data_IF_757734737270
#
_entry.id   IF_757734737270
#
_cell.length_a   1.000
_cell.length_b   1.000
_cell.length_c   1.000
_cell.angle_alpha   90.00
_cell.angle_beta   90.00
_cell.angle_gamma   90.00
#
_symmetry.space_group_name_H-M   'P 1'
#
loop_
_entity.id
_entity.type
_entity.pdbx_description
1 polymer ?
#
# COMPACT_ATOMS: atom_id res chain seq x y z
N UNK A 1 11.81 -21.40 -14.49
CA UNK A 1 11.15 -20.46 -14.04
C UNK A 1 11.17 -19.41 -13.02
N UNK A 2 10.83 -18.57 -12.76
CA UNK A 2 10.28 -18.09 -11.27
C UNK A 2 8.79 -17.84 -11.56
N UNK A 3 8.04 -17.80 -10.40
CA UNK A 3 6.74 -17.51 -10.09
C UNK A 3 6.82 -16.24 -10.12
N UNK A 4 5.34 -15.79 -11.37
CA UNK A 4 4.86 -14.59 -10.84
C UNK A 4 4.73 -14.44 -9.56
N UNK A 5 4.75 -12.82 -9.33
CA UNK A 5 3.83 -12.62 -7.46
C UNK A 5 2.91 -12.76 -7.96
N UNK A 6 1.95 -13.46 -6.61
CA UNK A 6 0.53 -13.51 -6.59
C UNK A 6 -0.13 -12.16 -6.14
N UNK A 7 -1.47 -11.90 -7.07
CA UNK A 7 -1.40 -10.21 -7.05
C UNK A 7 -2.41 -10.53 -5.54
N UNK A 8 -2.35 -9.01 -4.89
CA UNK A 8 -3.21 -9.27 -3.60
C UNK A 8 -4.29 -8.17 -3.92
N UNK A 9 -5.74 -8.71 -2.82
CA UNK A 9 -6.89 -8.30 -3.47
C UNK A 9 -6.79 -7.02 -2.36
N UNK A 10 -7.38 -6.00 -2.64
CA UNK A 10 -7.14 -4.79 -2.32
C UNK A 10 -9.27 -3.89 -2.54
N UNK A 11 -9.78 -3.75 -1.42
CA UNK A 11 -10.70 -3.45 -1.41
C UNK A 11 -10.87 -1.51 -0.84
N UNK A 12 -9.88 -1.27 -0.42
CA UNK A 12 -9.69 0.02 -0.15
C UNK A 12 -9.24 1.05 -1.79
N UNK A 13 -10.24 2.31 -1.56
CA UNK A 13 -10.59 3.22 -2.44
C UNK A 13 -9.66 4.62 -1.80
N UNK A 14 -8.43 4.73 -1.91
CA UNK A 14 -8.03 6.27 -1.45
C UNK A 14 -8.22 7.32 -1.77
N UNK A 15 -8.85 8.23 -0.71
CA UNK A 15 -9.23 9.46 -2.23
C UNK A 15 -7.68 10.41 -1.80
N UNK A 16 -6.96 9.59 -0.58
CA UNK A 16 -5.62 10.93 -0.41
C UNK A 16 -4.62 9.83 -0.84
N UNK A 17 -3.77 10.08 -1.56
CA UNK A 17 -2.59 9.49 -2.08
C UNK A 17 -1.21 9.99 -1.54
N UNK A 18 -1.48 10.91 -1.12
CA UNK A 18 -0.18 11.80 -0.84
C UNK A 18 0.09 12.58 0.22
N UNK A 19 0.82 12.49 1.27
CA UNK A 19 1.09 12.96 2.20
C UNK A 19 2.36 13.76 2.40
N UNK A 20 2.52 14.54 3.07
CA UNK A 20 3.31 15.49 2.97
C UNK A 20 4.04 16.49 4.41
N UNK A 21 5.12 16.56 4.86
CA UNK A 21 5.07 17.61 6.14
C UNK A 21 5.03 18.91 5.31
N UNK A 22 3.83 19.47 6.10
CA UNK A 22 3.57 21.18 6.62
C UNK A 22 4.17 22.09 6.18
N UNK A 23 4.80 23.00 4.64
CA UNK A 23 5.33 24.10 4.84
C UNK A 23 6.73 23.61 3.87
N UNK A 24 6.76 22.04 3.96
CA UNK A 24 7.93 22.05 2.78
C UNK A 24 7.34 22.02 1.38
N UNK A 25 8.11 22.71 0.66
CA UNK A 25 7.98 22.64 -1.00
C UNK A 25 7.94 21.16 -1.60
N UNK A 26 6.84 21.18 -2.88
CA UNK A 26 7.45 19.63 -3.00
C UNK A 26 9.01 19.64 -3.54
N UNK A 27 9.28 20.71 -4.22
CA UNK A 27 10.85 20.67 -5.23
C UNK A 27 11.70 20.32 -4.12
N UNK A 28 11.28 20.49 -2.65
CA UNK A 28 12.94 19.94 -1.54
C UNK A 28 12.57 18.56 -0.86
N UNK A 29 11.20 17.88 -1.18
CA UNK A 29 11.13 16.81 -0.66
C UNK A 29 11.74 15.40 -1.34
N UNK A 30 11.83 14.58 -0.48
CA UNK A 30 12.02 13.57 -0.66
C UNK A 30 10.70 12.65 -0.99
N UNK A 31 10.62 11.40 -1.40
CA UNK A 31 9.32 10.76 -1.44
C UNK A 31 9.70 8.87 -1.11
N UNK A 32 8.88 8.55 -0.02
CA UNK A 32 8.82 7.18 0.05
C UNK A 32 7.41 6.59 -0.93
N UNK A 33 7.72 5.90 -1.47
CA UNK A 33 6.50 4.95 -1.99
C UNK A 33 6.15 3.86 -1.66
N UNK A 34 4.84 4.23 -0.83
CA UNK A 34 3.93 2.96 -0.27
C UNK A 34 3.10 2.42 -1.55
N UNK A 35 3.24 1.09 -1.72
CA UNK A 35 2.37 0.36 -2.38
C UNK A 35 1.09 0.28 -1.96
N UNK A 36 -0.32 0.20 -3.17
CA UNK A 36 -1.54 0.25 -2.22
C UNK A 36 -1.99 -1.02 -1.51
N UNK A 37 -1.60 -1.93 -1.67
CA UNK A 37 -1.56 -3.41 -0.94
C UNK A 37 -0.58 -3.03 0.28
N UNK A 38 0.41 -2.42 0.56
CA UNK A 38 0.59 -2.00 1.85
C UNK A 38 -0.10 -1.45 2.33
N UNK A 39 -0.98 -0.16 2.04
CA UNK A 39 -1.55 0.84 2.41
C UNK A 39 -2.80 -0.73 3.53
N UNK A 40 -3.29 -1.60 2.14
CA UNK A 40 -4.37 -2.29 2.52
C UNK A 40 -3.96 -3.52 4.24
N UNK A 41 -2.78 -3.38 3.97
CA UNK A 41 -2.07 -4.34 4.24
C UNK A 41 -2.25 -3.40 6.13
N UNK A 42 -1.97 -2.20 5.75
CA UNK A 42 -2.03 -1.81 7.23
C UNK A 42 -3.27 -1.49 7.42
N UNK A 43 -3.78 -1.18 7.18
CA UNK A 43 -5.68 -1.00 7.25
C UNK A 43 -6.38 -1.89 8.26
N UNK A 44 -6.02 -3.11 7.58
CA UNK A 44 -6.52 -4.39 8.26
C UNK A 44 -5.87 -5.05 8.97
N UNK A 45 -4.60 -4.74 9.88
CA UNK A 45 -3.98 -4.91 10.69
C UNK A 45 -3.57 -3.80 12.06
N UNK A 46 -3.48 -2.93 11.28
CA UNK A 46 -3.26 -1.72 12.33
C UNK A 46 -4.38 -0.54 12.61
N UNK A 47 -5.21 -0.87 11.46
CA UNK A 47 -6.53 -0.01 11.71
C UNK A 47 -7.59 -1.04 12.24
N UNK A 48 -7.87 -1.92 11.31
CA UNK A 48 -9.37 -2.82 11.68
C UNK A 48 -8.91 -3.89 12.85
N UNK A 49 -7.66 -3.70 13.82
CA UNK A 49 -7.45 -4.77 14.31
C UNK A 49 -7.23 -6.24 14.01
N UNK A 50 -7.36 -6.62 12.52
CA UNK A 50 -7.64 -8.18 12.10
C UNK A 50 -6.15 -8.89 12.85
N UNK A 51 -5.99 -10.45 12.60
CA UNK A 51 -5.26 -10.92 12.94
C UNK A 51 -4.32 -11.03 11.65
N UNK A 52 -2.77 -11.57 11.54
CA UNK A 52 -2.72 -11.92 10.64
C UNK A 52 -3.05 -13.22 9.54
N UNK A 53 -3.62 -14.08 9.77
CA UNK A 53 -4.61 -15.28 9.53
C UNK A 53 -5.60 -14.52 8.19
N UNK A 54 -6.61 -13.42 9.00
CA UNK A 54 -7.38 -12.57 8.79
C UNK A 54 -7.52 -11.82 7.89
N UNK A 55 -6.23 -10.97 7.84
CA UNK A 55 -5.68 -10.32 7.24
C UNK A 55 -5.18 -11.03 5.67
N UNK A 56 -4.67 -11.94 5.67
CA UNK A 56 -3.72 -12.23 4.72
C UNK A 56 -5.34 -13.18 3.94
N UNK A 57 -6.35 -13.53 4.67
CA UNK A 57 -7.28 -14.14 3.88
C UNK A 57 -8.04 -13.49 3.00
N UNK A 58 -8.04 -12.10 3.89
CA UNK A 58 -8.81 -10.98 2.96
C UNK A 58 -8.22 -10.46 1.80
N UNK A 59 -6.33 -10.88 2.29
CA UNK A 59 -5.81 -10.30 0.58
C UNK A 59 -5.93 -11.14 -0.27
N UNK A 60 -6.12 -12.66 0.42
CA UNK A 60 -5.93 -13.55 -0.55
C UNK A 60 -4.84 -13.90 -0.70
N UNK A 61 -3.77 -13.95 -0.19
CA UNK A 61 -2.20 -14.39 -0.11
C UNK A 61 -2.37 -15.15 1.56
N UNK A 62 -1.09 -15.69 1.42
CA UNK A 62 -0.58 -16.34 2.76
C UNK A 62 -0.10 -15.66 3.55
N UNK A 63 -0.17 -16.04 4.69
CA UNK A 63 -0.07 -15.49 6.42
C UNK A 63 1.65 -14.96 6.18
N UNK A 64 2.49 -15.62 5.57
CA UNK A 64 3.80 -15.39 5.50
C UNK A 64 4.24 -14.06 4.60
N UNK A 65 3.14 -13.96 2.89
CA UNK A 65 3.36 -13.09 2.16
C UNK A 65 2.67 -11.75 2.66
N UNK A 66 1.77 -11.78 4.00
CA UNK A 66 1.19 -10.65 4.47
C UNK A 66 2.02 -9.78 5.46
N UNK A 67 2.91 -10.87 6.15
CA UNK A 67 3.54 -10.23 7.22
C UNK A 67 4.46 -9.54 6.58
N UNK A 68 5.00 -10.41 5.18
CA UNK A 68 6.03 -9.48 4.41
C UNK A 68 5.59 -7.93 3.95
N UNK A 69 4.38 -8.22 3.30
CA UNK A 69 3.89 -6.68 2.75
C UNK A 69 3.59 -5.70 3.85
N UNK A 70 2.99 -6.92 5.11
CA UNK A 70 3.00 -5.48 6.06
C UNK A 70 4.01 -4.64 7.05
N UNK A 71 4.93 -5.55 6.72
CA UNK A 71 6.65 -5.21 7.76
C UNK A 71 6.83 -4.66 6.58
N UNK A 72 6.68 -4.72 5.45
CA UNK A 72 7.06 -3.62 4.37
C UNK A 72 6.53 -1.81 4.25
N UNK A 73 5.23 -2.08 4.67
CA UNK A 73 4.61 -1.18 4.65
C UNK A 73 4.87 -0.11 6.10
N UNK A 74 4.94 -1.32 7.16
CA UNK A 74 5.26 -0.18 8.33
C UNK A 74 7.13 0.15 8.19
N UNK A 75 7.63 -0.14 7.41
CA UNK A 75 8.92 0.54 7.46
C UNK A 75 8.83 1.85 6.20
N UNK A 76 8.21 1.65 5.20
CA UNK A 76 7.46 2.72 4.54
C UNK A 76 7.19 4.00 5.34
N UNK A 77 6.14 3.73 5.78
CA UNK A 77 6.09 4.92 6.64
C UNK A 77 6.58 5.32 7.84
N UNK A 78 7.14 4.27 8.55
CA UNK A 78 8.59 4.87 9.58
C UNK A 78 9.33 5.98 8.84
N UNK A 79 10.04 5.48 7.94
CA UNK A 79 10.75 6.29 7.27
C UNK A 79 10.07 7.62 6.57
N UNK A 80 9.42 7.97 6.15
CA UNK A 80 8.74 9.13 5.56
C UNK A 80 8.09 9.74 7.29
N UNK A 81 7.59 9.11 7.99
CA UNK A 81 7.77 9.61 9.40
C UNK A 81 8.95 10.32 9.85
N UNK A 82 9.85 9.06 10.03
CA UNK A 82 10.96 9.66 10.68
C UNK A 82 12.16 10.79 9.76
N UNK A 83 11.98 10.77 8.37
CA UNK A 83 12.74 11.17 7.63
C UNK A 83 12.49 12.86 7.57
N UNK A 84 10.88 12.42 7.49
CA UNK A 84 10.62 14.29 7.29
C UNK A 84 10.13 14.09 5.59
N UNK A 85 10.25 12.66 5.08
CA UNK A 85 9.61 12.78 3.82
C UNK A 85 8.24 12.73 3.28
N UNK A 86 7.77 12.84 2.12
CA UNK A 86 6.40 12.85 1.68
C UNK A 86 5.71 11.35 1.24
N UNK A 87 5.13 10.71 1.91
CA UNK A 87 4.39 9.33 1.39
C UNK A 87 3.71 9.52 0.50
N UNK A 88 3.98 8.59 -1.30
CA UNK A 88 3.23 8.39 -1.94
C UNK A 88 2.63 7.35 -2.11
N UNK A 89 1.26 6.96 -2.38
CA UNK A 89 0.44 5.64 -2.46
C UNK A 89 0.34 5.43 -3.76
N UNK A 90 1.03 4.94 -4.39
CA UNK A 90 0.93 4.11 -6.01
C UNK A 90 1.70 2.91 -6.15
N UNK A 91 1.07 2.43 -7.04
CA UNK A 91 1.48 1.55 -7.76
C UNK A 91 1.60 -0.36 -6.90
N UNK A 92 1.95 -0.99 -6.93
CA UNK A 92 2.66 -2.17 -6.66
C UNK A 92 1.56 -3.72 -7.36
N UNK A 93 1.65 -4.91 -6.53
CA UNK A 93 0.75 -5.72 -6.98
C UNK A 93 -0.65 -5.92 -6.67
N UNK A 94 -1.21 -5.88 -7.13
CA UNK A 94 -2.90 -5.59 -6.33
C UNK A 94 -4.25 -5.52 -7.33
N UNK A 95 -5.14 -6.16 -7.06
CA UNK A 95 -6.33 -6.05 -7.83
C UNK A 95 -7.48 -5.47 -6.64
N UNK A 96 -7.94 -4.55 -7.13
CA UNK A 96 -9.09 -4.09 -6.77
C UNK A 96 -10.62 -4.67 -6.52
N UNK A 97 -10.87 -5.02 -5.75
CA UNK A 97 -12.47 -5.84 -5.32
C UNK A 97 -13.35 -5.13 -4.80
N UNK A 98 -12.74 -3.59 -4.49
CA UNK A 98 -14.46 -2.54 -4.04
C UNK A 98 -15.34 -2.49 -5.15
N UNK A 99 -15.85 -1.24 -4.77
CA UNK A 99 -17.55 -1.03 -6.01
C UNK A 99 -16.38 -0.32 -6.56
N UNK A 100 -15.40 0.75 -6.93
CA UNK A 100 -14.97 1.31 -8.01
C UNK A 100 -13.07 1.53 -7.89
N UNK A 101 -12.64 1.44 -8.92
CA UNK A 101 -11.13 1.42 -9.07
C UNK A 101 -10.78 2.51 -7.92
N UNK A 102 -9.63 2.96 -7.81
CA UNK A 102 -9.05 3.82 -7.43
C UNK A 102 -8.26 4.64 -8.31
N UNK A 103 -8.67 5.48 -7.94
CA UNK A 103 -7.78 6.73 -9.03
C UNK A 103 -6.34 7.52 -8.35
N UNK A 104 -5.48 7.22 -9.24
CA UNK A 104 -4.42 7.45 -8.66
C UNK A 104 -3.90 8.61 -9.86
N UNK A 105 -2.80 9.69 -9.05
CA UNK A 105 -2.50 10.54 -9.61
C UNK A 105 -1.44 9.93 -10.50
N UNK A 106 -1.09 10.38 -11.55
CA UNK A 106 -0.04 9.86 -12.56
C UNK A 106 -0.25 8.00 -12.69
N UNK A 107 -0.59 7.16 -11.99
CA UNK A 107 -0.34 5.91 -12.27
C UNK A 107 -1.52 4.90 -11.74
N UNK A 108 -2.02 4.18 -12.30
CA UNK A 108 -3.06 3.37 -12.17
C UNK A 108 -2.94 1.87 -11.80
N UNK A 109 -3.53 1.14 -11.14
CA UNK A 109 -3.47 -0.04 -10.85
C UNK A 109 -2.94 -1.00 -12.74
N UNK A 110 -2.12 -1.75 -12.12
CA UNK A 110 -1.25 -2.50 -12.97
C UNK A 110 -2.50 -3.74 -14.20
N UNK A 111 -2.64 -3.58 -15.17
CA UNK A 111 -3.31 -3.90 -16.22
C UNK A 111 -3.17 -5.40 -16.32
N UNK A 112 -4.18 -6.33 -16.46
CA UNK A 112 -3.98 -7.42 -16.62
C UNK A 112 -3.83 -8.05 -18.26
N UNK A 113 -3.06 -8.86 -18.36
CA UNK A 113 -2.98 -8.70 -19.85
C UNK A 113 -3.91 -9.90 -20.22
#
# INVERSE_FOLDING_TARGET
MPRPKQERQVALNPEVTYFKPRGVPLMHLEEVCLPLEGLEALRLADLEGLSQAEAAASMGVSRHTFGRVLASARRNVAQALVGGRALRIEGGHWVFNGPHPPEFCGRGPKKRE
#
